data_IF_240758155422
#
_entry.id   IF_240758155422
#
_cell.length_a   1.000
_cell.length_b   1.000
_cell.length_c   1.000
_cell.angle_alpha   90.00
_cell.angle_beta   90.00
_cell.angle_gamma   90.00
#
_symmetry.space_group_name_H-M   'P 1'
#
loop_
_entity.id
_entity.type
_entity.pdbx_description
1 polymer ?
#
# COMPACT_ATOMS: atom_id res chain seq x y z
N UNK A 1 -24.07 4.62 29.23
CA UNK A 1 -25.57 4.93 29.47
C UNK A 1 -25.84 3.48 29.91
N UNK A 2 -26.75 2.82 30.62
CA UNK A 2 -27.75 1.91 30.40
C UNK A 2 -28.39 1.30 29.90
N UNK A 3 -28.98 0.14 29.08
CA UNK A 3 -29.84 -0.05 28.40
C UNK A 3 -30.46 -1.58 28.25
N UNK A 4 -31.52 -1.91 28.75
CA UNK A 4 -31.86 -3.03 28.16
C UNK A 4 -32.27 -3.43 26.89
N UNK A 5 -31.73 -4.48 26.40
CA UNK A 5 -31.96 -5.07 24.49
C UNK A 5 -32.29 -6.35 24.82
N UNK A 6 -33.40 -7.20 23.98
CA UNK A 6 -33.48 -8.21 23.67
C UNK A 6 -32.74 -8.80 22.53
N UNK A 7 -32.29 -10.16 22.74
CA UNK A 7 -30.90 -10.65 21.48
C UNK A 7 -31.88 -11.60 21.12
N UNK A 8 -31.59 -12.04 20.01
CA UNK A 8 -31.83 -13.82 19.48
C UNK A 8 -31.24 -14.82 19.95
N UNK A 9 -31.37 -16.14 20.12
CA UNK A 9 -30.88 -17.32 20.60
C UNK A 9 -29.99 -17.27 19.67
N UNK A 10 -29.76 -16.77 18.19
CA UNK A 10 -28.31 -16.85 17.86
C UNK A 10 -27.30 -15.67 17.91
N UNK A 11 -27.79 -15.00 18.25
CA UNK A 11 -27.39 -13.71 18.48
C UNK A 11 -25.87 -13.20 19.98
N UNK A 12 -27.17 -14.38 20.90
CA UNK A 12 -26.56 -14.58 22.57
C UNK A 12 -25.61 -15.87 22.15
N UNK A 13 -25.68 -16.86 21.60
CA UNK A 13 -24.57 -17.59 21.76
C UNK A 13 -23.46 -17.03 20.61
N UNK A 14 -23.52 -16.13 19.85
CA UNK A 14 -22.25 -15.38 18.78
C UNK A 14 -21.85 -14.87 19.84
N UNK A 15 -22.18 -13.88 20.68
CA UNK A 15 -21.71 -12.87 21.73
C UNK A 15 -21.03 -13.83 22.83
N UNK A 16 -21.46 -14.62 23.65
CA UNK A 16 -21.07 -15.74 23.76
C UNK A 16 -19.22 -16.47 23.65
N UNK A 17 -19.57 -16.69 22.54
CA UNK A 17 -18.20 -17.61 21.49
C UNK A 17 -17.07 -16.75 21.37
N UNK A 18 -17.69 -15.31 21.16
CA UNK A 18 -17.05 -13.95 20.99
C UNK A 18 -15.97 -13.70 22.11
N UNK A 19 -16.75 -13.48 22.94
CA UNK A 19 -16.01 -13.61 24.66
C UNK A 19 -14.73 -14.35 25.23
N UNK A 20 -15.69 -15.62 25.16
CA UNK A 20 -14.65 -16.87 25.10
C UNK A 20 -13.27 -16.88 23.93
N UNK A 21 -13.17 -16.42 23.03
CA UNK A 21 -12.11 -16.57 21.88
C UNK A 21 -11.60 -15.37 22.09
N UNK A 22 -12.18 -14.46 22.62
CA UNK A 22 -11.13 -12.98 22.99
C UNK A 22 -10.52 -12.50 24.43
N UNK A 23 -11.23 -13.49 25.35
CA UNK A 23 -11.54 -13.67 27.06
C UNK A 23 -11.31 -11.93 27.42
N UNK A 24 -12.34 -11.41 26.62
CA UNK A 24 -12.98 -10.00 27.12
C UNK A 24 -14.17 -9.84 27.59
N UNK A 25 -14.55 -9.06 28.53
CA UNK A 25 -16.20 -8.80 28.95
C UNK A 25 -17.30 -8.92 28.30
N UNK A 26 -17.94 -9.25 28.19
CA UNK A 26 -19.20 -9.04 27.46
C UNK A 26 -19.37 -7.53 26.99
N UNK A 27 -19.53 -6.48 27.69
CA UNK A 27 -19.93 -5.46 27.65
C UNK A 27 -18.52 -4.39 26.77
N UNK A 28 -17.53 -5.27 26.62
CA UNK A 28 -16.32 -4.63 25.89
C UNK A 28 -16.80 -5.51 24.32
N UNK A 29 -16.57 -6.07 24.00
CA UNK A 29 -17.27 -7.33 22.46
C UNK A 29 -18.07 -7.17 21.95
N UNK A 30 -19.28 -6.61 23.24
CA UNK A 30 -20.81 -6.46 22.51
C UNK A 30 -20.49 -4.49 22.01
N UNK A 31 -19.90 -3.54 22.59
CA UNK A 31 -19.68 -2.21 22.52
C UNK A 31 -18.87 -2.26 20.97
N UNK A 32 -18.02 -2.95 21.24
CA UNK A 32 -16.83 -3.20 19.96
C UNK A 32 -17.62 -3.44 18.85
N UNK A 33 -18.51 -4.42 18.73
CA UNK A 33 -19.08 -5.34 17.71
C UNK A 33 -19.99 -4.21 16.98
N UNK A 34 -20.55 -3.14 18.04
CA UNK A 34 -21.93 -2.30 17.83
C UNK A 34 -20.91 -1.00 17.39
N UNK A 35 -19.95 -0.76 17.92
CA UNK A 35 -19.29 0.42 17.29
C UNK A 35 -18.78 0.19 15.90
N UNK A 36 -18.21 -0.91 15.61
CA UNK A 36 -17.82 -0.96 14.26
C UNK A 36 -18.78 -1.51 13.03
N UNK A 37 -20.18 -2.13 13.32
CA UNK A 37 -21.14 -2.21 12.55
C UNK A 37 -22.02 -1.03 12.26
N UNK A 38 -21.79 0.15 13.68
CA UNK A 38 -22.12 1.65 12.94
C UNK A 38 -21.95 2.65 12.55
N UNK A 39 -19.87 2.42 12.37
CA UNK A 39 -19.08 3.49 12.07
C UNK A 39 -18.97 3.45 10.79
N UNK A 40 -19.60 4.13 10.08
CA UNK A 40 -19.55 3.60 8.14
C UNK A 40 -18.55 3.68 8.29
N UNK A 41 -17.94 2.97 6.91
CA UNK A 41 -16.61 2.97 6.15
C UNK A 41 -16.28 4.17 5.92
N UNK A 42 -15.34 4.25 6.99
CA UNK A 42 -13.70 5.61 6.70
C UNK A 42 -13.48 5.49 5.21
N UNK A 43 -14.20 6.40 4.54
CA UNK A 43 -13.78 6.51 2.86
C UNK A 43 -12.48 7.34 2.72
N UNK A 44 -11.03 7.32 3.52
CA UNK A 44 -9.96 7.62 3.42
C UNK A 44 -9.12 6.85 2.62
N UNK A 45 -9.80 5.82 2.20
CA UNK A 45 -8.42 5.52 1.58
C UNK A 45 -8.12 6.39 0.05
N UNK A 46 -7.28 7.31 0.33
CA UNK A 46 -7.19 8.15 -0.60
C UNK A 46 -6.93 7.65 -2.16
N UNK A 47 -7.49 7.51 -2.85
CA UNK A 47 -7.16 7.01 -4.00
C UNK A 47 -5.96 7.32 -4.85
N UNK A 48 -5.43 6.05 -4.58
CA UNK A 48 -3.75 5.85 -5.39
C UNK A 48 -3.97 7.28 -6.53
N UNK A 49 -3.12 7.80 -6.42
CA UNK A 49 -2.66 8.89 -7.43
C UNK A 49 -1.31 8.70 -7.77
N UNK A 50 -1.08 8.11 -9.69
CA UNK A 50 0.61 8.06 -9.75
C UNK A 50 0.18 9.63 -10.32
N UNK A 51 1.54 9.93 -9.69
CA UNK A 51 2.76 11.00 -10.20
C UNK A 51 3.17 10.36 -11.09
N UNK A 52 3.45 10.97 -12.15
CA UNK A 52 4.39 10.50 -13.21
C UNK A 52 5.72 11.50 -13.21
N UNK A 53 6.62 10.89 -13.03
CA UNK A 53 7.81 11.34 -13.05
C UNK A 53 8.51 11.68 -14.35
N UNK A 54 8.71 13.01 -15.33
CA UNK A 54 9.11 12.38 -16.54
C UNK A 54 10.76 12.42 -16.46
N UNK A 55 11.12 11.20 -16.92
CA UNK A 55 12.19 10.43 -17.61
C UNK A 55 12.81 10.73 -18.49
N UNK A 56 14.38 11.42 -18.79
CA UNK A 56 14.46 11.63 -19.73
C UNK A 56 15.26 10.25 -20.94
N UNK A 57 14.73 9.21 -20.54
CA UNK A 57 15.34 7.64 -21.54
C UNK A 57 14.04 7.79 -22.20
N UNK A 58 14.76 7.63 -23.20
CA UNK A 58 14.30 7.34 -25.00
C UNK A 58 13.81 6.08 -24.95
N UNK A 59 12.59 6.45 -25.66
CA UNK A 59 12.25 5.04 -26.16
C UNK A 59 12.54 3.91 -26.47
N UNK A 60 12.32 2.67 -26.31
CA UNK A 60 13.29 1.54 -26.45
C UNK A 60 14.17 1.09 -25.85
N UNK A 61 15.18 1.71 -24.72
CA UNK A 61 16.17 1.70 -24.11
C UNK A 61 15.56 0.79 -22.63
N UNK A 62 16.35 -0.43 -23.16
CA UNK A 62 16.00 -1.51 -21.84
C UNK A 62 16.62 -1.29 -20.15
N UNK A 63 16.08 -0.64 -19.22
CA UNK A 63 16.77 -0.01 -18.37
C UNK A 63 17.31 -1.08 -17.08
N UNK A 64 16.63 -2.60 -17.43
CA UNK A 64 17.11 -3.17 -16.87
C UNK A 64 18.60 -4.34 -17.49
N UNK A 65 18.97 -3.44 -18.35
CA UNK A 65 20.16 -3.75 -19.39
C UNK A 65 21.25 -2.72 -19.24
N UNK A 66 21.34 -1.96 -18.43
CA UNK A 66 22.20 -0.58 -18.80
C UNK A 66 23.65 -0.89 -18.62
N UNK A 67 24.19 -1.73 -18.64
CA UNK A 67 25.26 -2.44 -18.50
C UNK A 67 26.09 -2.46 -19.84
N UNK A 68 25.02 -3.20 -20.50
CA UNK A 68 25.31 -3.41 -21.84
C UNK A 68 25.71 -2.03 -22.84
N UNK A 69 25.00 -0.81 -22.57
CA UNK A 69 25.08 -0.06 -22.68
C UNK A 69 26.43 1.09 -22.51
N UNK A 70 26.91 0.80 -21.42
CA UNK A 70 28.28 1.27 -21.10
C UNK A 70 29.66 0.51 -22.05
N UNK A 71 29.01 -0.88 -22.37
CA UNK A 71 30.22 -1.50 -23.04
C UNK A 71 30.27 -0.79 -24.66
N UNK A 72 29.05 -0.79 -24.88
CA UNK A 72 28.97 -0.26 -26.44
C UNK A 72 29.87 1.34 -26.37
N UNK A 73 30.06 1.82 -25.67
CA UNK A 73 30.80 3.52 -25.41
C UNK A 73 31.89 3.25 -25.42
N UNK A 74 32.56 2.05 -24.78
CA UNK A 74 33.89 1.65 -24.50
C UNK A 74 34.68 1.36 -25.61
N UNK A 75 33.74 1.15 -26.76
CA UNK A 75 34.76 0.60 -28.13
C UNK A 75 34.79 1.99 -29.00
N UNK A 76 34.12 2.69 -28.53
CA UNK A 76 34.29 4.19 -29.60
C UNK A 76 35.92 4.15 -29.56
N UNK A 77 36.57 3.90 -31.23
CA UNK A 77 38.31 4.53 -30.93
C UNK A 77 37.69 6.00 -31.07
N UNK A 78 38.62 6.32 -30.10
CA UNK A 78 39.14 8.20 -29.79
C UNK A 78 40.12 8.28 -30.75
N UNK A 79 39.11 8.92 -31.81
CA UNK A 79 40.37 9.42 -33.23
C UNK A 79 40.31 10.77 -33.16
N UNK A 80 41.18 11.53 -32.75
CA UNK A 80 41.64 12.58 -33.17
C UNK A 80 41.12 13.81 -32.72
N UNK A 81 42.07 15.22 -32.08
CA UNK A 81 42.94 15.91 -32.79
C UNK A 81 43.71 16.61 -31.66
N UNK A 82 45.08 16.50 -31.41
CA UNK A 82 45.93 17.18 -31.26
C UNK A 82 46.24 18.57 -32.59
N UNK A 83 45.40 19.77 -31.94
CA UNK A 83 46.49 20.81 -32.45
C UNK A 83 45.08 22.09 -32.65
N UNK A 84 46.41 22.72 -31.45
CA UNK A 84 46.26 24.41 -32.08
C UNK A 84 47.09 25.13 -30.58
N UNK A 85 48.30 25.19 -30.68
CA UNK A 85 49.13 25.92 -30.17
C UNK A 85 48.69 27.00 -30.51
N UNK A 86 48.65 28.21 -30.65
CA UNK A 86 49.18 29.63 -30.57
C UNK A 86 48.52 31.13 -29.44
#
# INVERSE_FOLDING_TARGET
MRTTLTLDEDVARLIEEAVHQQRRPMKQVVNDALRRALTPPRTDQAIYKVVPHHSGIRPGVDLAGLNRLADEIEDEPTVGKALRSS
#
